data_IF_704597562367
#
_entry.id   IF_704597562367
#
_cell.length_a   1.000
_cell.length_b   1.000
_cell.length_c   1.000
_cell.angle_alpha   90.00
_cell.angle_beta   90.00
_cell.angle_gamma   90.00
#
_symmetry.space_group_name_H-M   'P 1'
#
loop_
_entity.id
_entity.type
_entity.pdbx_description
1 polymer ?
#
# COMPACT_ATOMS: atom_id res chain seq x y z
N UNK A 1 -18.83 -2.46 29.12
CA UNK A 1 -20.47 -1.39 27.94
C UNK A 1 -19.99 -0.18 27.75
N UNK A 2 -19.14 0.70 28.20
CA UNK A 2 -18.97 1.67 27.47
C UNK A 2 -18.23 2.20 26.22
N UNK A 3 -17.44 0.77 25.60
CA UNK A 3 -16.88 0.96 24.57
C UNK A 3 -17.65 0.96 23.57
N UNK A 4 -19.15 0.19 24.03
CA UNK A 4 -19.58 -0.05 22.75
C UNK A 4 -20.37 1.43 22.03
N UNK A 5 -20.89 2.63 23.30
CA UNK A 5 -21.52 4.27 23.54
C UNK A 5 -21.00 4.76 22.51
N UNK A 6 -19.42 4.59 22.26
CA UNK A 6 -18.36 5.84 22.14
C UNK A 6 -18.18 4.78 20.52
N UNK A 7 -18.41 3.89 20.03
CA UNK A 7 -18.11 3.41 18.17
C UNK A 7 -19.59 3.66 17.87
N UNK A 8 -20.55 3.76 18.66
CA UNK A 8 -22.10 3.95 17.92
C UNK A 8 -21.95 5.38 17.67
N UNK A 9 -21.41 6.53 18.39
CA UNK A 9 -21.62 7.37 18.41
C UNK A 9 -20.56 8.00 17.32
N UNK A 10 -19.84 7.81 17.32
CA UNK A 10 -18.48 7.73 16.25
C UNK A 10 -18.91 7.31 14.52
N UNK A 11 -19.64 6.09 14.48
CA UNK A 11 -20.33 5.73 13.59
C UNK A 11 -21.30 6.73 13.06
N UNK A 12 -22.28 7.70 13.61
CA UNK A 12 -23.29 8.28 13.61
C UNK A 12 -22.63 9.67 13.23
N UNK A 13 -21.32 10.24 13.47
CA UNK A 13 -20.52 11.22 12.54
C UNK A 13 -20.07 11.16 11.76
N UNK A 14 -19.86 9.52 11.09
CA UNK A 14 -19.21 9.07 9.91
C UNK A 14 -17.57 9.10 10.39
N UNK A 15 -16.92 9.22 11.30
CA UNK A 15 -15.90 9.18 11.73
C UNK A 15 -15.15 8.13 11.50
N UNK A 16 -15.62 6.47 11.39
CA UNK A 16 -15.15 5.59 11.44
C UNK A 16 -15.46 5.18 9.98
N UNK A 17 -14.63 4.32 9.04
CA UNK A 17 -14.95 3.21 7.87
C UNK A 17 -14.74 1.60 8.09
N UNK A 18 -15.56 0.56 7.40
CA UNK A 18 -15.24 -0.79 7.77
C UNK A 18 -13.92 -0.74 6.83
N UNK A 19 -13.02 -1.69 7.16
CA UNK A 19 -12.02 -2.07 6.25
C UNK A 19 -11.93 -3.06 5.46
N UNK A 20 -12.51 -2.96 3.90
CA UNK A 20 -12.60 -3.95 3.08
C UNK A 20 -11.70 -5.56 3.16
N UNK A 21 -10.56 -5.10 3.77
CA UNK A 21 -9.48 -6.48 4.54
C UNK A 21 -9.22 -7.08 5.24
N UNK A 22 -9.73 -6.21 6.42
CA UNK A 22 -9.82 -6.91 8.41
C UNK A 22 -10.98 -6.83 8.41
N UNK A 23 -11.96 -6.58 7.66
CA UNK A 23 -13.36 -6.16 8.54
C UNK A 23 -13.77 -5.68 9.90
N UNK A 24 -12.79 -4.47 10.30
CA UNK A 24 -12.32 -3.67 11.31
C UNK A 24 -13.05 -2.59 10.59
N UNK A 25 -14.15 -1.68 12.01
CA UNK A 25 -14.06 -0.39 12.05
C UNK A 25 -13.01 0.20 12.41
N UNK A 26 -12.30 1.44 11.49
CA UNK A 26 -11.14 2.01 11.27
C UNK A 26 -11.43 2.95 11.33
N UNK A 27 -10.80 4.45 11.74
CA UNK A 27 -10.49 6.09 12.00
C UNK A 27 -10.77 5.58 10.02
N UNK A 28 -11.44 6.94 9.74
CA UNK A 28 -11.19 7.14 8.12
C UNK A 28 -9.56 8.09 7.84
N UNK A 29 -9.02 8.59 8.65
CA UNK A 29 -8.22 9.19 8.20
C UNK A 29 -6.63 8.64 8.63
N UNK A 30 -7.22 7.09 8.92
CA UNK A 30 -6.15 5.80 8.62
C UNK A 30 -6.63 5.11 7.73
N UNK A 31 -7.26 5.47 6.39
CA UNK A 31 -7.57 4.50 5.44
C UNK A 31 -6.25 5.15 4.38
N UNK A 32 -5.89 4.65 3.23
CA UNK A 32 -4.65 5.28 2.26
C UNK A 32 -5.25 4.47 0.81
N UNK A 33 -5.66 5.09 0.15
CA UNK A 33 -6.20 5.14 -1.53
C UNK A 33 -4.80 4.81 -1.75
N UNK A 34 -5.08 3.73 -3.18
CA UNK A 34 -4.39 3.57 -4.12
C UNK A 34 -5.18 4.31 -5.28
N UNK A 35 -4.44 5.64 -5.80
CA UNK A 35 -4.69 6.90 -6.91
C UNK A 35 -4.91 6.20 -8.26
N UNK A 36 -4.21 5.02 -8.23
CA UNK A 36 -4.48 4.65 -9.78
C UNK A 36 -5.86 3.54 -9.75
N UNK A 37 -6.24 3.06 -8.42
CA UNK A 37 -7.70 2.00 -9.03
C UNK A 37 -8.89 2.66 -7.59
N UNK A 38 -8.70 3.69 -6.80
CA UNK A 38 -9.28 4.01 -6.11
C UNK A 38 -9.35 2.68 -4.80
N UNK A 39 -8.71 1.73 -4.57
CA UNK A 39 -9.19 0.88 -3.72
C UNK A 39 -8.30 1.65 -2.71
N UNK A 40 -8.51 1.60 -1.33
CA UNK A 40 -8.22 1.77 -0.10
C UNK A 40 -8.60 0.67 0.84
N UNK A 41 -7.55 1.02 2.34
CA UNK A 41 -7.54 -0.59 2.89
C UNK A 41 -6.71 0.35 4.37
N UNK A 42 -7.04 0.39 5.53
CA UNK A 42 -6.14 0.76 6.50
C UNK A 42 -5.03 0.37 6.39
N UNK A 43 -4.27 1.63 7.22
CA UNK A 43 -2.12 1.56 7.06
C UNK A 43 -2.06 0.07 7.68
N UNK A 44 -2.71 -0.74 8.57
CA UNK A 44 -2.09 -1.96 8.92
C UNK A 44 -2.39 -3.19 7.83
N UNK A 45 -3.71 -3.19 6.82
CA UNK A 45 -3.96 -4.19 5.83
C UNK A 45 -2.64 -3.46 4.74
N UNK A 46 -1.99 -2.37 4.31
CA UNK A 46 -1.16 -2.28 3.65
C UNK A 46 0.13 -2.38 3.57
N UNK A 47 0.66 -2.74 5.62
CA UNK A 47 1.83 -2.95 5.73
C UNK A 47 1.61 -4.77 5.62
N UNK A 48 0.53 -5.48 6.24
CA UNK A 48 0.79 -6.75 5.95
C UNK A 48 0.59 -7.29 4.59
N UNK A 49 0.12 -7.01 3.90
CA UNK A 49 -0.24 -6.78 1.89
C UNK A 49 1.36 -7.19 1.75
N UNK A 50 2.36 -6.09 2.11
CA UNK A 50 3.23 -5.88 1.42
C UNK A 50 4.31 -6.63 1.95
N UNK A 51 4.27 -6.96 3.09
CA UNK A 51 4.86 -7.93 4.05
C UNK A 51 4.82 -9.34 3.66
N UNK A 52 3.41 -10.00 3.28
CA UNK A 52 2.62 -11.14 3.12
C UNK A 52 3.58 -12.18 1.46
N UNK A 53 3.65 -10.83 0.86
CA UNK A 53 3.91 -11.09 -0.60
C UNK A 53 5.49 -10.25 -0.74
N UNK A 54 6.27 -10.20 0.50
CA UNK A 54 7.60 -9.67 0.39
C UNK A 54 8.68 -10.26 -0.74
N UNK A 55 8.84 -11.96 -0.46
CA UNK A 55 9.58 -12.30 -1.40
C UNK A 55 9.44 -12.81 -2.50
N UNK A 56 8.03 -12.57 -3.15
CA UNK A 56 7.60 -13.08 -4.41
C UNK A 56 7.83 -11.50 -5.22
N UNK A 57 7.24 -10.77 -4.67
CA UNK A 57 7.47 -9.26 -5.45
C UNK A 57 9.21 -9.02 -5.58
N UNK A 58 9.78 -8.99 -4.09
CA UNK A 58 11.28 -9.04 -4.36
C UNK A 58 12.05 -9.47 -5.62
N UNK A 59 11.59 -10.84 -5.97
CA UNK A 59 12.03 -11.76 -7.06
C UNK A 59 11.28 -10.98 -8.34
N UNK A 60 10.27 -10.55 -8.38
CA UNK A 60 9.74 -10.19 -9.52
C UNK A 60 10.62 -8.65 -10.18
N UNK A 61 10.58 -7.75 -8.87
CA UNK A 61 11.08 -6.44 -8.97
C UNK A 61 12.55 -6.88 -9.55
N UNK A 62 13.10 -7.98 -9.27
CA UNK A 62 15.00 -7.80 -9.36
C UNK A 62 14.70 -8.23 -10.77
N UNK A 63 13.95 -9.25 -11.23
CA UNK A 63 13.80 -9.12 -12.95
C UNK A 63 13.59 -8.40 -13.58
N UNK A 64 12.33 -7.20 -13.81
CA UNK A 64 12.04 -6.27 -14.01
C UNK A 64 12.91 -4.88 -13.69
N UNK A 65 12.68 -4.63 -15.09
CA UNK A 65 13.34 -2.66 -15.68
C UNK A 65 12.70 -1.72 -14.92
N UNK A 66 11.81 -1.89 -14.53
CA UNK A 66 10.52 -0.99 -13.98
C UNK A 66 9.76 -1.39 -12.66
N UNK A 67 9.43 -0.39 -12.28
CA UNK A 67 8.55 -0.83 -10.66
C UNK A 67 6.87 -1.27 -11.52
N UNK A 68 6.54 -2.41 -10.93
CA UNK A 68 5.14 -3.45 -11.42
C UNK A 68 4.74 -4.07 -10.45
N UNK A 69 4.54 -3.40 -9.01
CA UNK A 69 3.93 -4.17 -8.19
C UNK A 69 1.97 -3.58 -8.15
N UNK A 70 1.79 -4.60 -8.03
CA UNK A 70 -0.04 -4.53 -8.48
C UNK A 70 -0.86 -4.50 -6.78
N UNK A 71 -1.85 -4.29 -7.04
CA UNK A 71 -2.75 -3.93 -5.89
C UNK A 71 -3.74 -5.02 -5.52
N UNK A 72 -3.97 -4.98 -3.71
CA UNK A 72 -4.90 -6.06 -3.87
C UNK A 72 -6.23 -6.29 -4.13
N UNK A 73 -6.08 -6.95 -4.72
CA UNK A 73 -8.26 -6.85 -6.00
C UNK A 73 -8.00 -6.28 -6.84
N UNK A 74 -6.89 -6.21 -7.76
CA UNK A 74 -6.91 -5.70 -9.49
C UNK A 74 -5.04 -5.86 -9.41
N UNK A 75 -5.09 -5.70 -10.52
CA UNK A 75 -4.04 -6.02 -12.00
C UNK A 75 -3.54 -4.26 -11.43
N UNK A 76 -4.09 -3.32 -11.39
CA UNK A 76 -3.49 -1.61 -11.20
C UNK A 76 -2.57 -1.82 -10.48
N UNK A 77 -1.32 -0.62 -10.88
CA UNK A 77 -0.41 -0.52 -10.57
C UNK A 77 -0.45 0.40 -8.87
N UNK A 78 0.98 -0.11 -7.90
CA UNK A 78 0.88 0.69 -6.82
C UNK A 78 1.09 1.54 -6.59
N UNK A 79 0.84 2.59 -6.12
CA UNK A 79 1.56 4.24 -6.10
C UNK A 79 2.75 3.90 -5.10
N UNK A 80 3.58 4.60 -6.11
CA UNK A 80 5.37 4.32 -5.10
C UNK A 80 4.87 5.03 -3.69
N UNK A 81 4.15 6.53 -3.09
CA UNK A 81 4.26 7.05 -2.44
C UNK A 81 3.47 6.09 -1.31
N UNK A 82 2.57 5.17 -1.62
CA UNK A 82 2.17 4.23 -1.17
C UNK A 82 2.91 3.07 -0.28
N UNK A 83 3.47 2.61 -1.45
CA UNK A 83 4.43 1.51 -1.48
C UNK A 83 5.36 2.36 -0.34
N UNK A 84 6.46 3.05 -0.50
CA UNK A 84 7.10 3.42 0.58
C UNK A 84 7.01 3.89 1.73
N UNK A 85 5.44 3.45 2.07
CA UNK A 85 5.33 4.35 3.39
C UNK A 85 5.07 2.83 3.93
N UNK A 86 4.54 2.41 3.80
CA UNK A 86 3.77 0.64 4.12
C UNK A 86 4.99 -0.61 3.43
N UNK A 87 5.60 -0.77 2.47
CA UNK A 87 6.71 -1.55 2.57
C UNK A 87 7.23 -1.97 3.28
N UNK A 88 8.04 -3.25 3.69
CA UNK A 88 8.97 -3.58 4.82
C UNK A 88 10.62 -2.98 3.80
N UNK A 89 11.41 -3.34 4.84
CA UNK A 89 12.79 -2.03 4.58
C UNK A 89 13.58 -3.03 2.78
N UNK A 90 13.26 -4.10 3.12
CA UNK A 90 13.91 -4.71 1.65
C UNK A 90 13.38 -4.35 0.63
N UNK A 91 12.31 -4.43 0.57
CA UNK A 91 11.22 -4.07 -0.41
C UNK A 91 11.29 -2.59 -1.09
N UNK A 92 11.26 -1.80 0.01
CA UNK A 92 11.91 -0.31 -0.04
C UNK A 92 13.25 -0.40 -0.74
N UNK A 93 14.08 -1.37 -0.43
CA UNK A 93 15.22 -1.02 -0.61
C UNK A 93 15.47 -1.04 -1.97
N UNK A 94 15.08 -2.37 -2.87
CA UNK A 94 14.73 -2.42 -4.01
C UNK A 94 13.93 -1.54 -5.00
N UNK A 95 13.22 -1.08 -4.06
CA UNK A 95 12.60 -0.02 -5.44
C UNK A 95 13.31 1.64 -5.29
N UNK A 96 13.71 1.80 -4.46
CA UNK A 96 15.33 2.84 -4.31
C UNK A 96 15.95 2.64 -5.16
N UNK A 97 16.46 1.46 -5.81
CA UNK A 97 17.84 0.79 -6.85
C UNK A 97 16.92 0.60 -8.22
N UNK A 98 16.04 0.11 -8.01
CA UNK A 98 15.39 0.61 -9.49
C UNK A 98 14.91 1.90 -10.30
N UNK A 99 14.48 2.97 -9.23
CA UNK A 99 14.60 4.62 -9.27
C UNK A 99 15.50 4.68 -9.63
N UNK A 100 16.92 4.74 -9.20
CA UNK A 100 18.18 4.67 -9.36
C UNK A 100 19.02 4.57 -11.10
N UNK A 101 18.62 3.31 -11.01
CA UNK A 101 18.68 3.04 -11.73
C UNK A 101 17.59 3.58 -13.45
N UNK A 102 16.70 3.55 -12.97
CA UNK A 102 15.47 4.29 -14.27
C UNK A 102 16.06 5.73 -14.71
N UNK A 103 16.36 6.48 -13.40
CA UNK A 103 17.04 7.75 -13.40
C UNK A 103 18.53 7.96 -14.01
N UNK A 104 19.16 7.09 -14.49
CA UNK A 104 20.39 6.47 -14.82
C UNK A 104 20.29 6.50 -16.30
N UNK A 105 18.76 5.46 -16.66
CA UNK A 105 18.69 4.99 -18.31
C UNK A 105 17.88 6.28 -18.42
N UNK A 106 17.31 7.21 -18.03
CA UNK A 106 16.59 8.74 -18.79
C UNK A 106 17.39 9.48 -18.83
N UNK A 107 18.66 9.60 -17.78
CA UNK A 107 20.16 10.38 -18.40
C UNK A 107 20.59 9.87 -19.55
N UNK A 108 20.89 8.74 -20.15
CA UNK A 108 21.62 8.27 -21.03
C UNK A 108 21.01 7.57 -21.65
N UNK A 109 20.08 7.92 -22.35
CA UNK A 109 19.07 6.95 -23.64
C UNK A 109 20.20 6.59 -24.50
N UNK A 110 19.84 5.16 -24.81
CA UNK A 110 20.61 4.33 -25.53
C UNK A 110 21.13 4.76 -27.38
#
# INVERSE_FOLDING_TARGET
YVLSGINTAMRRLRLTEECQLCCEDVFFLRFHRNASCEHRCCAICWRHFLAANETGSLRRLRQTRAFTLSCWGCDARLDRPLVRRFAPPQLRLCIDHLEARERLIERAPP
#
